data_IF_475430316440
#
_entry.id   IF_475430316440
#
_cell.length_a   1.000
_cell.length_b   1.000
_cell.length_c   1.000
_cell.angle_alpha   90.00
_cell.angle_beta   90.00
_cell.angle_gamma   90.00
#
_symmetry.space_group_name_H-M   'P 1'
#
loop_
_entity.id
_entity.type
_entity.pdbx_description
1 polymer ?
#
# COMPACT_ATOMS: atom_id res chain seq x y z
N UNK A 1 -12.48 -19.41 -2.91
CA UNK A 1 -11.33 -19.44 -2.84
C UNK A 1 -10.37 -18.68 -2.21
N UNK A 2 -8.98 -19.48 -2.24
CA UNK A 2 -7.78 -19.16 -1.36
C UNK A 2 -7.65 -17.20 -2.08
N UNK A 3 -7.65 -16.54 -0.77
CA UNK A 3 -6.93 -15.18 -0.97
C UNK A 3 -5.43 -14.85 -1.34
N UNK A 4 -4.92 -13.80 -1.78
CA UNK A 4 -3.73 -13.95 -2.34
C UNK A 4 -2.79 -12.91 -1.54
N UNK A 5 -1.66 -13.25 -0.98
CA UNK A 5 -0.69 -11.89 -0.66
C UNK A 5 0.12 -11.56 -2.22
N UNK A 6 -0.14 -10.34 -2.19
CA UNK A 6 0.56 -9.65 -3.56
C UNK A 6 1.64 -8.61 -2.82
N UNK A 7 2.66 -8.52 -3.37
CA UNK A 7 3.98 -7.74 -3.31
C UNK A 7 4.09 -6.97 -5.09
N UNK A 8 3.78 -5.82 -4.67
CA UNK A 8 4.49 -5.00 -5.80
C UNK A 8 5.89 -4.38 -5.63
N UNK A 9 7.00 -4.61 -5.53
CA UNK A 9 8.48 -3.66 -5.23
C UNK A 9 9.12 -3.46 -6.48
N UNK A 10 10.33 -3.34 -6.28
CA UNK A 10 11.40 -2.69 -7.47
C UNK A 10 11.47 -1.36 -7.57
N UNK A 11 12.33 -0.31 -8.12
CA UNK A 11 12.80 0.81 -8.05
C UNK A 11 11.80 1.83 -9.20
N UNK A 12 11.33 0.69 -9.76
CA UNK A 12 10.65 1.47 -11.18
C UNK A 12 9.18 2.25 -10.61
N UNK A 13 8.27 2.85 -11.57
CA UNK A 13 7.36 3.36 -11.33
C UNK A 13 5.91 2.46 -12.21
N UNK A 14 5.05 2.63 -10.83
CA UNK A 14 4.06 1.66 -11.49
C UNK A 14 3.34 0.77 -10.08
N UNK A 15 3.97 0.55 -9.18
CA UNK A 15 3.60 -0.14 -7.69
C UNK A 15 1.89 0.05 -7.49
N UNK A 16 1.89 1.23 -6.93
CA UNK A 16 0.99 1.65 -6.66
C UNK A 16 -0.63 1.78 -7.24
N UNK A 17 -0.09 2.47 -8.64
CA UNK A 17 -0.98 2.60 -9.83
C UNK A 17 -1.26 1.16 -9.90
N UNK A 18 -1.07 0.28 -10.09
CA UNK A 18 -1.03 -1.41 -10.49
C UNK A 18 -1.74 -1.84 -8.70
N UNK A 19 -1.31 -1.21 -7.90
CA UNK A 19 -1.79 -2.08 -6.88
C UNK A 19 -3.84 -1.39 -6.89
N UNK A 20 -3.91 0.05 -6.97
CA UNK A 20 -5.49 0.93 -7.59
C UNK A 20 -6.22 -0.21 -8.91
N UNK A 21 -4.69 -0.87 -9.69
CA UNK A 21 -5.97 -0.72 -10.95
C UNK A 21 -6.42 -2.76 -10.61
N UNK A 22 -5.98 -3.20 -9.72
CA UNK A 22 -6.63 -4.11 -9.08
C UNK A 22 -7.84 -4.02 -8.20
N UNK A 23 -7.64 -2.97 -7.68
CA UNK A 23 -8.96 -2.09 -6.70
C UNK A 23 -10.09 -2.31 -7.51
N UNK A 24 -9.72 -1.26 -8.63
CA UNK A 24 -10.51 -0.90 -9.37
C UNK A 24 -11.47 -2.26 -9.97
N UNK A 25 -10.37 -3.43 -10.60
CA UNK A 25 -11.28 -4.53 -10.96
C UNK A 25 -12.21 -5.29 -10.13
N UNK A 26 -11.28 -5.28 -8.55
CA UNK A 26 -12.24 -5.43 -7.58
C UNK A 26 -14.06 -4.82 -7.36
N UNK A 27 -14.05 -3.51 -7.40
CA UNK A 27 -15.05 -2.60 -7.16
C UNK A 27 -15.89 -2.86 -8.80
N UNK A 28 -14.94 -2.96 -10.06
CA UNK A 28 -16.12 -3.55 -11.08
C UNK A 28 -16.68 -4.87 -11.06
N UNK A 29 -16.36 -5.55 -9.94
CA UNK A 29 -17.50 -6.91 -9.65
C UNK A 29 -17.79 -6.69 -8.35
N UNK A 30 -18.52 -5.49 -8.02
CA UNK A 30 -19.32 -5.06 -6.79
C UNK A 30 -18.66 -5.80 -5.76
N UNK A 31 -17.24 -5.88 -5.58
CA UNK A 31 -16.83 -5.76 -4.29
C UNK A 31 -16.09 -4.78 -3.57
N UNK A 32 -16.12 -5.18 -1.88
CA UNK A 32 -15.38 -3.92 -0.93
C UNK A 32 -13.91 -4.23 -1.06
N UNK A 33 -13.18 -2.82 -1.07
CA UNK A 33 -12.08 -2.78 -0.66
C UNK A 33 -11.81 -1.61 0.11
N UNK A 34 -10.98 -2.10 0.99
CA UNK A 34 -10.09 -1.23 2.10
C UNK A 34 -8.71 -0.97 1.86
N UNK A 35 -7.93 0.71 1.87
CA UNK A 35 -6.86 0.94 1.40
C UNK A 35 -6.19 1.50 2.52
N UNK A 36 -5.01 1.23 3.17
CA UNK A 36 -3.91 2.02 4.38
C UNK A 36 -3.32 2.36 3.30
N UNK A 37 -2.70 3.58 3.01
CA UNK A 37 -1.17 4.09 2.52
C UNK A 37 -0.56 4.75 3.78
N UNK A 38 0.63 4.28 3.66
CA UNK A 38 2.01 4.70 4.91
C UNK A 38 2.42 5.48 4.33
N UNK A 39 2.85 6.20 5.08
CA UNK A 39 4.22 7.31 5.30
C UNK A 39 3.24 8.47 4.23
N UNK A 40 2.48 8.22 3.66
CA UNK A 40 1.40 9.83 2.78
C UNK A 40 1.25 10.42 3.72
N UNK A 41 1.86 11.97 3.73
CA UNK A 41 1.52 13.26 4.31
C UNK A 41 0.53 13.85 3.98
N UNK A 42 0.03 15.23 3.59
CA UNK A 42 -1.39 15.99 3.16
C UNK A 42 -1.44 16.17 1.71
N UNK A 43 -0.25 15.21 1.13
CA UNK A 43 -0.36 15.11 -0.64
C UNK A 43 -1.71 14.69 -1.47
N UNK A 44 -2.53 15.55 -1.88
CA UNK A 44 -3.83 14.76 -2.51
C UNK A 44 -3.22 14.03 -3.69
N UNK A 45 -4.08 13.01 -3.77
CA UNK A 45 -3.62 12.31 -5.57
C UNK A 45 -5.23 11.62 -5.61
N UNK A 46 -4.93 11.18 -7.30
CA UNK A 46 -6.44 11.83 -8.04
C UNK A 46 -7.00 10.69 -7.75
N UNK A 47 -6.36 9.11 -7.22
CA UNK A 47 -7.11 7.74 -7.09
C UNK A 47 -8.04 8.01 -6.41
N UNK A 48 -7.83 9.10 -4.98
CA UNK A 48 -9.03 8.77 -4.02
C UNK A 48 -10.10 9.42 -4.33
N UNK A 49 -9.73 10.56 -5.19
CA UNK A 49 -10.81 10.89 -5.68
C UNK A 49 -11.92 10.04 -6.34
N UNK A 50 -11.12 9.66 -7.30
CA UNK A 50 -11.76 8.50 -8.37
C UNK A 50 -12.76 7.85 -7.51
N UNK A 51 -11.75 7.37 -6.32
CA UNK A 51 -12.75 6.01 -5.80
C UNK A 51 -13.77 6.27 -4.76
N UNK A 52 -13.91 7.75 -4.29
CA UNK A 52 -15.07 8.08 -3.80
C UNK A 52 -16.71 8.03 -4.51
N UNK A 53 -16.05 7.90 -5.61
CA UNK A 53 -17.51 7.69 -6.66
C UNK A 53 -18.25 5.97 -6.24
N UNK A 54 -17.10 5.28 -5.80
CA UNK A 54 -18.25 4.04 -5.65
C UNK A 54 -18.40 3.66 -3.98
N UNK A 55 -18.71 5.41 -3.19
CA UNK A 55 -19.21 5.37 -1.94
C UNK A 55 -18.82 4.22 -1.09
N UNK A 56 -19.55 3.62 -0.20
CA UNK A 56 -18.97 2.69 0.75
C UNK A 56 -18.61 1.33 0.74
N UNK A 57 -18.14 1.23 -0.56
CA UNK A 57 -17.78 0.00 -1.34
C UNK A 57 -15.82 0.30 -1.14
N UNK A 58 -15.67 1.66 -0.44
CA UNK A 58 -14.47 1.99 -0.02
C UNK A 58 -13.90 2.51 0.71
N UNK A 59 -13.27 1.59 1.96
CA UNK A 59 -13.04 2.50 3.02
C UNK A 59 -11.27 2.82 2.93
N UNK A 60 -11.08 3.94 3.25
CA UNK A 60 -9.50 4.40 2.50
C UNK A 60 -9.38 5.36 3.63
N UNK A 61 -8.36 4.87 4.26
CA UNK A 61 -6.89 5.48 5.38
C UNK A 61 -5.97 6.20 4.80
N UNK A 62 -5.88 7.53 4.62
CA UNK A 62 -3.88 7.80 4.39
C UNK A 62 -3.56 8.39 5.93
N UNK A 63 -2.38 7.88 5.57
CA UNK A 63 -2.00 8.08 7.11
C UNK A 63 -0.31 7.55 6.86
N UNK A 64 -0.12 8.82 8.08
CA UNK A 64 1.25 9.59 8.02
C UNK A 64 1.93 10.86 8.06
N UNK A 65 3.07 11.45 8.02
CA UNK A 65 2.63 12.86 8.03
C UNK A 65 4.17 13.10 6.43
N UNK A 66 4.42 11.97 5.73
CA UNK A 66 4.58 12.60 4.50
C UNK A 66 6.54 12.32 4.61
N UNK A 67 7.15 12.34 3.62
CA UNK A 67 8.90 12.79 4.07
C UNK A 67 8.79 13.96 4.16
N UNK A 68 8.71 14.46 5.80
CA UNK A 68 9.53 15.89 6.42
C UNK A 68 10.97 15.88 5.82
N UNK A 69 11.35 17.15 5.08
CA UNK A 69 12.56 17.39 5.04
C UNK A 69 12.99 18.33 6.26
N UNK A 70 12.14 19.11 7.10
CA UNK A 70 12.20 18.95 8.36
C UNK A 70 12.08 18.37 9.69
N UNK A 71 13.23 18.24 10.27
CA UNK A 71 13.61 16.85 11.67
C UNK A 71 12.51 16.00 11.45
N UNK A 72 13.19 15.16 10.83
CA UNK A 72 12.43 13.15 11.24
C UNK A 72 12.30 13.05 12.87
N UNK A 73 11.35 13.10 13.05
CA UNK A 73 10.64 12.66 14.43
C UNK A 73 10.72 11.26 14.74
N UNK A 74 11.82 10.21 14.98
CA UNK A 74 11.85 9.26 14.42
C UNK A 74 10.35 8.26 15.24
N UNK A 75 9.90 8.83 16.54
CA UNK A 75 9.14 8.51 17.56
C UNK A 75 7.91 9.05 17.13
N UNK A 76 7.46 9.64 16.45
CA UNK A 76 5.57 10.07 15.54
C UNK A 76 6.10 9.06 14.13
N UNK A 77 7.07 8.84 13.38
CA UNK A 77 6.80 8.39 11.78
C UNK A 77 6.55 6.82 12.52
N UNK A 78 7.09 6.18 13.46
CA UNK A 78 7.11 4.99 14.36
C UNK A 78 5.26 4.60 14.81
N UNK A 79 4.71 5.46 15.74
CA UNK A 79 3.74 5.74 16.06
C UNK A 79 2.55 5.86 14.71
N UNK A 80 2.65 6.76 13.84
CA UNK A 80 2.56 6.74 12.45
C UNK A 80 1.76 5.47 11.99
N UNK A 81 3.23 4.60 11.58
CA UNK A 81 3.11 3.44 10.75
C UNK A 81 2.55 2.55 11.70
N UNK A 82 2.62 2.42 12.94
CA UNK A 82 1.78 1.60 14.23
C UNK A 82 0.07 1.99 14.25
N UNK A 83 -0.18 3.11 14.08
CA UNK A 83 -1.68 3.52 13.86
C UNK A 83 -2.22 2.98 11.98
N UNK A 84 -1.56 3.17 11.56
CA UNK A 84 -1.87 2.68 9.83
C UNK A 84 -1.89 1.05 9.93
N UNK A 85 -0.75 0.76 10.67
CA UNK A 85 -1.14 -0.95 10.72
C UNK A 85 -1.88 -1.76 11.61
N UNK A 86 -2.60 -0.81 12.58
CA UNK A 86 -3.54 -1.16 13.42
C UNK A 86 -5.03 -0.97 12.68
N UNK A 87 -5.39 0.13 12.05
CA UNK A 87 -5.97 0.71 11.19
C UNK A 87 -6.29 -0.61 9.87
N UNK A 88 -4.90 -1.53 9.35
CA UNK A 88 -4.84 -2.65 8.31
C UNK A 88 -4.96 -3.88 9.02
N UNK A 89 -5.41 -4.51 10.37
CA UNK A 89 -5.74 -5.21 11.11
C UNK A 89 -7.50 -5.26 10.86
N UNK A 90 -7.64 -4.04 11.84
CA UNK A 90 -9.08 -3.82 11.29
C UNK A 90 -9.95 -4.11 10.00
N UNK A 91 -9.47 -3.88 9.02
CA UNK A 91 -9.57 -3.99 7.72
C UNK A 91 -9.52 -5.07 7.22
N UNK A 92 -8.66 -6.02 7.62
CA UNK A 92 -8.44 -7.43 7.54
C UNK A 92 -9.50 -8.25 7.77
N UNK A 93 -9.82 -7.76 8.94
CA UNK A 93 -10.80 -8.45 10.21
C UNK A 93 -12.23 -8.21 9.47
N UNK A 94 -12.57 -7.29 8.64
CA UNK A 94 -13.53 -6.98 8.23
C UNK A 94 -14.31 -7.97 7.22
N UNK A 95 -15.52 -9.27 7.27
CA UNK A 95 -15.68 -9.94 6.76
C UNK A 95 -16.19 -9.27 4.82
N UNK A 96 -16.66 -7.81 5.25
CA UNK A 96 -17.14 -7.29 3.82
C UNK A 96 -16.43 -6.88 2.82
N UNK A 97 -14.90 -6.56 3.04
CA UNK A 97 -13.98 -6.31 2.56
C UNK A 97 -13.22 -7.45 1.67
N UNK A 98 -13.22 -7.32 0.67
CA UNK A 98 -12.38 -8.46 -0.31
C UNK A 98 -11.08 -8.11 -0.31
N UNK A 99 -10.54 -7.33 -0.73
CA UNK A 99 -8.91 -6.88 -1.02
C UNK A 99 -8.78 -5.74 0.20
N UNK A 100 -7.50 -6.05 0.94
CA UNK A 100 -6.66 -4.51 1.26
C UNK A 100 -5.87 -4.10 0.38
N UNK A 101 -5.75 -2.57 0.46
CA UNK A 101 -4.06 -2.54 -0.35
C UNK A 101 -3.29 -1.61 0.64
N UNK A 102 -1.93 -2.36 0.73
CA UNK A 102 -1.53 -1.25 1.96
C UNK A 102 -0.06 -0.68 1.24
N UNK A 103 -0.17 0.12 0.93
CA UNK A 103 0.52 0.78 -0.35
C UNK A 103 1.46 1.84 0.69
N UNK A 104 2.65 1.46 0.15
CA UNK A 104 4.13 1.50 0.93
C UNK A 104 4.24 1.36 2.08
N UNK A 105 3.41 0.29 2.11
CA UNK A 105 3.96 -0.57 3.81
C UNK A 105 5.64 -0.91 3.62
N UNK A 106 6.37 -1.38 2.45
CA UNK A 106 7.39 -2.10 2.25
C UNK A 106 8.48 -0.96 2.88
N UNK A 107 7.70 0.58 2.40
CA UNK A 107 8.92 1.86 3.08
C UNK A 107 9.09 1.76 4.54
N UNK A 108 7.74 1.50 5.20
CA UNK A 108 7.42 1.80 6.78
C UNK A 108 8.43 0.29 7.04
N UNK A 109 8.19 -0.99 7.03
CA UNK A 109 9.15 -2.05 7.01
C UNK A 109 10.58 -1.70 6.75
N UNK A 110 11.25 -1.04 5.92
CA UNK A 110 12.37 -0.80 5.48
C UNK A 110 13.16 -0.07 6.55
N UNK A 111 12.09 0.94 6.99
CA UNK A 111 12.61 2.25 8.19
C UNK A 111 12.78 1.31 9.87
N UNK A 112 12.00 -0.09 9.67
CA UNK A 112 12.16 -0.43 11.14
C UNK A 112 11.34 0.46 11.39
N UNK A 113 10.61 1.34 10.92
CA UNK A 113 8.82 1.60 12.08
C UNK A 113 7.67 0.29 12.71
N UNK A 114 8.29 -0.77 11.53
CA UNK A 114 7.27 -1.57 12.20
C UNK A 114 8.06 -3.00 12.48
N UNK A 115 8.06 -4.16 13.22
CA UNK A 115 8.13 -5.09 13.87
C UNK A 115 8.01 -6.12 12.36
N UNK A 116 8.77 -6.29 11.73
CA UNK A 116 8.38 -7.49 9.90
C UNK A 116 8.13 -8.57 10.39
N UNK A 117 8.66 -9.39 11.73
CA UNK A 117 7.95 -10.61 11.74
C UNK A 117 6.16 -10.82 12.13
N UNK A 118 5.83 -9.85 13.01
CA UNK A 118 4.60 -9.61 13.56
C UNK A 118 3.87 -9.12 12.37
N UNK A 119 4.40 -8.19 11.77
CA UNK A 119 3.56 -7.82 10.11
C UNK A 119 3.12 -9.29 9.51
N UNK A 120 4.21 -10.09 8.91
CA UNK A 120 4.22 -11.24 8.27
C UNK A 120 3.68 -11.97 8.71
N UNK A 121 3.27 -12.16 10.01
CA UNK A 121 2.54 -13.37 11.15
C UNK A 121 1.41 -13.11 10.44
N UNK A 122 0.81 -11.65 11.05
CA UNK A 122 -0.53 -11.25 11.04
C UNK A 122 -1.05 -11.40 9.25
N UNK A 123 0.27 -11.00 8.28
CA UNK A 123 -0.51 -11.25 6.53
C UNK A 123 -0.81 -12.65 6.40
N UNK A 124 0.36 -13.95 7.25
CA UNK A 124 -0.17 -14.84 6.28
C UNK A 124 -1.25 -15.71 7.64
N UNK A 125 -1.30 -15.22 8.86
CA UNK A 125 -3.11 -15.53 9.37
C UNK A 125 -3.78 -14.55 9.23
N UNK A 126 -4.26 -13.90 7.71
CA UNK A 126 -5.16 -13.54 7.06
C UNK A 126 -6.43 -14.52 7.17
N UNK A 127 -7.57 -14.06 7.60
CA UNK A 127 -8.65 -14.65 6.93
C UNK A 127 -8.34 -15.42 5.00
N UNK A 128 -9.24 -16.70 5.14
CA UNK A 128 -8.61 -17.37 3.72
C UNK A 128 -8.85 -16.53 2.83
N UNK A 129 -10.26 -15.63 2.41
CA UNK A 129 -10.56 -15.84 1.47
C UNK A 129 -10.44 -13.50 1.08
N UNK A 130 -9.22 -13.47 2.05
CA UNK A 130 -9.20 -12.11 1.88
C UNK A 130 -7.52 -12.09 1.01
N UNK A 131 -8.27 -10.68 0.01
CA UNK A 131 -6.54 -10.33 -0.77
C UNK A 131 -5.93 -9.30 -0.17
N UNK A 132 -4.92 -9.37 -0.10
CA UNK A 132 -3.87 -8.23 -0.09
C UNK A 132 -2.79 -7.98 -1.13
N UNK A 133 -2.93 -6.54 -0.92
CA UNK A 133 -1.93 -6.42 -1.91
C UNK A 133 -0.83 -5.01 -1.06
N UNK A 134 0.39 -5.54 -1.04
CA UNK A 134 1.01 -4.71 -0.51
C UNK A 134 2.42 -3.98 -1.80
N UNK A 135 2.28 -2.47 -1.55
CA UNK A 135 3.55 -2.26 -2.14
C UNK A 135 4.63 -1.21 -1.84
N UNK A 136 5.43 -0.65 -2.53
CA UNK A 136 6.68 0.50 -2.04
C UNK A 136 7.58 -0.23 -2.71
N UNK A 137 8.99 0.74 -1.87
CA UNK A 137 10.25 -0.05 -2.76
C UNK A 137 10.80 -0.97 -1.43
N UNK A 138 12.08 -2.15 -2.02
CA UNK A 138 12.86 -2.76 -1.05
C UNK A 138 12.01 -4.09 0.10
N UNK A 139 11.14 -3.96 -0.80
CA UNK A 139 10.31 -5.40 -0.20
C UNK A 139 11.59 -6.34 0.92
N UNK A 140 10.84 -6.93 2.00
CA UNK A 140 12.46 -7.39 2.81
C UNK A 140 11.97 -8.95 2.40
N UNK A 141 12.90 -9.73 2.36
CA UNK A 141 12.76 -10.91 2.07
C UNK A 141 11.75 -11.86 2.69
N UNK A 142 11.57 -11.51 3.89
CA UNK A 142 10.94 -12.58 4.61
C UNK A 142 8.87 -12.35 3.71
N UNK A 143 8.92 -11.00 3.78
CA UNK A 143 7.53 -10.55 3.02
C UNK A 143 7.53 -11.36 1.98
N UNK A 144 8.49 -11.00 0.86
CA UNK A 144 8.73 -11.86 -0.41
C UNK A 144 8.36 -13.24 -0.23
N UNK A 145 8.88 -13.92 0.63
CA UNK A 145 8.89 -15.30 0.95
C UNK A 145 7.43 -15.92 1.55
N UNK A 146 6.82 -14.87 1.69
CA UNK A 146 5.56 -15.03 2.51
C UNK A 146 4.69 -14.63 1.42
N UNK A 147 5.17 -13.75 0.22
CA UNK A 147 3.80 -13.81 -0.77
C UNK A 147 3.55 -15.18 -1.57
N UNK A 148 2.43 -15.00 -2.10
CA UNK A 148 2.01 -15.21 -3.18
C UNK A 148 2.32 -15.37 -4.77
N UNK A 149 2.23 -13.82 -5.02
CA UNK A 149 2.89 -13.41 -5.76
C UNK A 149 3.46 -12.06 -5.99
N UNK A 150 4.88 -11.91 -6.15
CA UNK A 150 5.44 -10.69 -6.57
C UNK A 150 6.12 -10.35 -7.69
N UNK A 151 6.03 -9.03 -7.58
CA UNK A 151 6.02 -8.46 -9.03
C UNK A 151 7.08 -7.74 -8.89
N UNK A 152 8.11 -7.34 -9.39
CA UNK A 152 9.65 -6.17 -9.35
C UNK A 152 9.31 -5.39 -10.41
N UNK A 153 9.26 -3.81 -10.19
CA UNK A 153 8.77 -3.18 -11.00
C UNK A 153 10.50 -2.44 -11.77
N UNK A 154 11.18 -3.14 -12.36
CA UNK A 154 12.53 -2.46 -13.07
C UNK A 154 12.07 -0.82 -12.94
N UNK A 155 13.64 0.05 -13.48
CA UNK A 155 13.40 1.37 -13.87
C UNK A 155 14.24 1.08 -15.22
N UNK A 156 13.50 0.73 -15.83
CA UNK A 156 13.93 0.38 -17.41
C UNK A 156 14.41 1.87 -18.25
N UNK A 157 13.79 2.65 -17.55
CA UNK A 157 13.45 4.48 -18.14
C UNK A 157 12.75 5.28 -17.36
N UNK A 158 13.54 6.51 -16.78
CA UNK A 158 12.18 6.88 -16.36
C UNK A 158 12.01 8.60 -16.53
N UNK A 159 11.19 9.60 -17.10
CA UNK A 159 10.97 11.09 -17.64
C UNK A 159 12.11 12.00 -16.73
N UNK A 160 12.34 11.64 -15.11
CA UNK A 160 12.86 12.12 -14.29
C UNK A 160 14.35 12.20 -14.39
N UNK A 161 14.82 11.05 -15.05
CA UNK A 161 16.34 11.11 -14.86
C UNK A 161 16.68 12.22 -16.55
N UNK A 162 15.58 12.80 -17.61
CA UNK A 162 15.73 13.88 -18.64
C UNK A 162 15.15 15.23 -17.79
N UNK A 163 14.89 15.54 -16.81
CA UNK A 163 14.80 16.79 -16.01
C UNK A 163 13.30 16.95 -16.16
N UNK A 164 12.11 16.01 -16.74
CA UNK A 164 11.36 16.19 -17.10
C UNK A 164 10.31 15.81 -15.44
N UNK A 165 9.88 17.09 -14.59
CA UNK A 165 9.07 17.18 -13.22
C UNK A 165 7.82 16.43 -13.28
N UNK A 166 7.28 16.13 -12.45
CA UNK A 166 5.91 15.53 -11.98
C UNK A 166 5.20 15.69 -12.06
N UNK A 167 3.91 15.20 -12.95
CA UNK A 167 2.55 15.61 -13.10
C UNK A 167 1.71 15.01 -13.24
N UNK A 168 0.67 16.10 -12.90
CA UNK A 168 -0.39 15.91 -12.24
C UNK A 168 -1.11 14.77 -13.17
N UNK A 169 -1.92 13.47 -12.78
CA UNK A 169 -2.27 12.35 -14.03
C UNK A 169 -1.31 11.52 -14.17
N UNK A 170 -0.18 11.91 -13.48
CA UNK A 170 0.96 10.70 -14.19
C UNK A 170 1.61 10.52 -12.54
N UNK A 171 1.70 11.21 -12.03
CA UNK A 171 2.75 11.34 -10.37
C UNK A 171 1.95 11.25 -9.80
N UNK A 172 0.80 12.05 -9.64
CA UNK A 172 0.04 12.08 -8.32
C UNK A 172 -1.15 13.20 -9.02
#
# INVERSE_FOLDING_TARGET
EKGLLIVNTGPGKGKTTAAFGLALRMLGYGKRVGVVQFIKGKWHTGEKDAFAAFGDRVVWHAMGEGFTWETQDLKRDIAAAEAAWAKALELMADPSISLVVLDELNIALRYDYLDLEKVVAALKARRDDLHVIVTGRNAKPLLVEAADLVTEMGLTKHHFSAGVKAQQGIEF
#
